data_IF_110496284079
#
_entry.id   IF_110496284079
#
_cell.length_a   1.000
_cell.length_b   1.000
_cell.length_c   1.000
_cell.angle_alpha   90.00
_cell.angle_beta   90.00
_cell.angle_gamma   90.00
#
_symmetry.space_group_name_H-M   'P 1'
#
loop_
_entity.id
_entity.type
_entity.pdbx_description
1 polymer ?
#
# COMPACT_ATOMS: atom_id res chain seq x y z
N UNK A 1 10.04 -4.92 33.27
CA UNK A 1 9.37 -4.71 31.30
C UNK A 1 10.07 -5.17 30.54
N UNK A 2 9.38 -6.42 30.02
CA UNK A 2 9.51 -6.98 29.19
C UNK A 2 9.75 -6.25 27.77
N UNK A 3 10.40 -5.95 26.77
CA UNK A 3 10.52 -5.55 25.57
C UNK A 3 9.83 -6.40 24.67
N UNK A 4 8.69 -6.23 24.47
CA UNK A 4 8.36 -7.18 23.92
C UNK A 4 8.96 -6.55 22.24
N UNK A 5 8.87 -7.69 21.48
CA UNK A 5 9.84 -7.26 20.38
C UNK A 5 8.53 -6.89 19.18
N UNK A 6 8.45 -6.05 18.83
CA UNK A 6 7.25 -5.63 17.61
C UNK A 6 7.92 -6.81 16.03
N UNK A 7 6.77 -7.81 16.09
CA UNK A 7 6.83 -8.21 14.65
C UNK A 7 7.17 -7.23 13.41
N UNK A 8 7.06 -8.05 12.32
CA UNK A 8 7.38 -7.15 11.63
C UNK A 8 6.01 -6.71 10.60
N UNK A 9 4.90 -7.47 10.99
CA UNK A 9 3.66 -6.80 10.44
C UNK A 9 2.92 -5.44 11.07
N UNK A 10 3.59 -5.70 12.43
CA UNK A 10 3.23 -4.84 13.72
C UNK A 10 4.12 -3.53 13.10
N UNK A 11 5.99 -3.74 13.24
CA UNK A 11 6.24 -2.44 12.40
C UNK A 11 5.66 -1.78 11.40
N UNK A 12 5.46 -2.56 10.60
CA UNK A 12 4.90 -2.18 9.27
C UNK A 12 3.06 -1.69 9.31
N UNK A 13 2.93 -2.01 10.23
CA UNK A 13 1.38 -1.00 10.27
C UNK A 13 1.43 0.09 10.94
N UNK A 14 2.16 0.25 12.11
CA UNK A 14 3.00 1.34 12.74
C UNK A 14 3.68 2.49 11.58
N UNK A 15 4.16 1.89 10.38
CA UNK A 15 4.97 3.17 9.34
C UNK A 15 3.92 3.41 8.56
N UNK A 16 3.30 1.91 8.53
CA UNK A 16 1.99 3.01 7.42
C UNK A 16 0.42 3.44 8.27
N UNK A 17 0.80 3.54 9.21
CA UNK A 17 -0.24 4.58 9.81
C UNK A 17 0.19 5.68 9.37
N UNK A 18 1.46 6.76 9.66
CA UNK A 18 2.27 7.61 9.63
C UNK A 18 2.30 8.02 8.45
N UNK A 19 2.98 6.86 7.41
CA UNK A 19 3.34 7.38 5.55
C UNK A 19 2.82 6.24 4.92
N UNK A 20 1.93 7.24 4.23
CA UNK A 20 1.55 6.24 2.79
C UNK A 20 2.05 5.43 1.82
N UNK A 21 3.88 5.56 2.18
CA UNK A 21 4.59 4.92 0.79
C UNK A 21 4.78 3.74 1.93
N UNK A 22 4.41 3.12 3.33
CA UNK A 22 4.61 2.17 3.76
C UNK A 22 3.20 1.04 3.48
N UNK A 23 2.24 1.04 3.35
CA UNK A 23 0.38 0.82 3.05
C UNK A 23 0.52 -0.61 1.88
N UNK A 24 1.11 -0.31 0.79
CA UNK A 24 1.59 -1.45 -0.13
C UNK A 24 2.42 -2.33 0.52
N UNK A 25 3.32 -2.35 1.10
CA UNK A 25 4.23 -3.45 1.81
C UNK A 25 3.73 -4.04 3.01
N UNK A 26 2.98 -3.18 3.79
CA UNK A 26 1.88 -3.58 4.80
C UNK A 26 0.81 -4.52 4.16
N UNK A 27 0.24 -4.20 3.30
CA UNK A 27 -0.40 -5.08 3.17
C UNK A 27 -0.25 -6.51 2.39
N UNK A 28 0.88 -6.35 1.63
CA UNK A 28 1.50 -7.79 1.44
C UNK A 28 1.97 -8.51 1.97
N UNK A 29 2.67 -7.64 3.12
CA UNK A 29 3.08 -8.38 4.46
C UNK A 29 1.58 -9.15 5.11
N UNK A 30 0.53 -8.04 5.60
CA UNK A 30 -0.32 -8.79 5.89
C UNK A 30 -0.96 -9.93 5.32
N UNK A 31 -1.08 -10.07 4.25
CA UNK A 31 -1.63 -11.33 3.02
C UNK A 31 -0.90 -12.41 3.10
N UNK A 32 0.45 -12.74 3.50
CA UNK A 32 1.08 -13.23 3.56
C UNK A 32 1.38 -13.48 5.03
N UNK A 33 0.87 -13.35 6.26
CA UNK A 33 1.64 -13.59 7.91
C UNK A 33 0.27 -14.41 8.08
N UNK A 34 0.14 -15.01 9.25
CA UNK A 34 -0.73 -15.55 9.93
C UNK A 34 -1.27 -14.83 11.11
N UNK A 35 -2.41 -14.82 11.11
CA UNK A 35 -3.35 -14.28 12.22
C UNK A 35 -4.00 -14.65 13.51
N UNK A 36 -4.41 -14.07 14.24
CA UNK A 36 -4.96 -14.15 15.17
C UNK A 36 -6.22 -14.15 15.28
N UNK A 37 -7.25 -14.89 15.71
CA UNK A 37 -9.20 -14.29 16.20
C UNK A 37 -9.60 -14.93 16.86
N UNK A 38 -10.68 -14.73 17.53
CA UNK A 38 -11.45 -15.21 18.73
C UNK A 38 -12.52 -16.06 17.69
N UNK A 39 -12.30 -17.29 18.53
CA UNK A 39 -13.08 -18.46 17.80
C UNK A 39 -12.78 -19.83 18.30
N UNK A 40 -13.70 -20.50 17.99
CA UNK A 40 -13.50 -22.31 18.00
C UNK A 40 -13.95 -23.29 16.84
N UNK A 41 -13.55 -24.01 16.67
CA UNK A 41 -14.22 -25.18 15.92
C UNK A 41 -14.50 -26.02 16.47
N UNK A 42 -15.78 -26.92 15.44
CA UNK A 42 -16.30 -27.69 16.10
C UNK A 42 -15.58 -29.12 16.61
N UNK A 43 -14.52 -29.30 16.33
CA UNK A 43 -13.52 -30.34 16.39
C UNK A 43 -12.38 -29.74 18.04
N UNK A 44 -12.87 -29.61 18.79
CA UNK A 44 -11.76 -29.26 19.75
C UNK A 44 -11.41 -30.52 20.08
N UNK A 45 -10.40 -31.06 20.22
CA UNK A 45 -9.36 -31.31 20.65
C UNK A 45 -8.82 -30.51 21.79
N UNK A 46 -8.21 -30.45 23.06
CA UNK A 46 -7.90 -29.54 24.13
C UNK A 46 -6.32 -29.56 23.34
N UNK A 47 -5.87 -27.91 23.56
CA UNK A 47 -4.25 -28.07 23.58
C UNK A 47 -3.82 -28.38 22.88
N UNK A 48 -3.71 -28.16 21.15
CA UNK A 48 -2.58 -28.15 20.50
C UNK A 48 -2.99 -27.26 18.48
N UNK A 49 -1.60 -27.02 18.17
CA UNK A 49 -2.02 -26.61 16.98
C UNK A 49 -2.52 -27.64 16.13
N UNK A 50 -4.17 -26.92 16.12
CA UNK A 50 -5.08 -27.88 14.85
C UNK A 50 -4.93 -26.79 13.76
N UNK A 51 -4.50 -28.08 12.62
CA UNK A 51 -4.46 -27.33 11.70
C UNK A 51 -5.97 -27.69 10.79
N UNK A 52 -6.68 -26.78 10.55
CA UNK A 52 -7.85 -26.37 9.78
C UNK A 52 -7.94 -27.26 8.79
N UNK A 53 -8.98 -28.34 8.90
CA UNK A 53 -8.75 -29.26 7.67
C UNK A 53 -9.97 -28.84 6.47
N UNK A 54 -10.04 -28.89 5.48
CA UNK A 54 -10.87 -27.82 4.62
C UNK A 54 -12.69 -28.62 5.04
N UNK A 55 -13.54 -27.72 4.95
CA UNK A 55 -14.87 -28.46 5.33
C UNK A 55 -15.06 -28.30 6.71
N UNK A 56 -13.95 -27.44 7.49
CA UNK A 56 -14.25 -27.33 9.08
C UNK A 56 -15.41 -26.20 9.22
N UNK A 57 -16.27 -26.25 10.54
CA UNK A 57 -17.27 -25.18 10.68
C UNK A 57 -15.71 -24.27 11.44
N UNK A 58 -16.05 -23.23 11.30
CA UNK A 58 -15.56 -21.80 12.40
C UNK A 58 -16.67 -21.13 12.59
N UNK A 59 -16.64 -20.94 14.23
CA UNK A 59 -17.13 -20.13 15.14
C UNK A 59 -16.30 -19.12 15.12
N UNK A 60 -16.31 -17.81 14.38
CA UNK A 60 -15.83 -16.87 14.47
C UNK A 60 -16.63 -15.25 15.71
N UNK A 61 -15.63 -14.81 16.47
CA UNK A 61 -16.95 -13.63 17.18
C UNK A 61 -16.76 -12.33 16.92
N UNK A 62 -17.83 -11.99 16.57
CA UNK A 62 -18.22 -10.58 16.30
C UNK A 62 -18.13 -9.56 17.64
N UNK A 63 -17.43 -8.22 17.83
CA UNK A 63 -17.15 -7.61 18.25
C UNK A 63 -18.56 -6.41 17.77
N UNK A 64 -19.14 -5.56 18.98
CA UNK A 64 -19.89 -4.67 18.57
C UNK A 64 -18.59 -3.48 18.68
N UNK A 65 -19.04 -2.21 17.59
CA UNK A 65 -18.60 -1.03 18.08
C UNK A 65 -19.60 -0.17 18.48
N UNK A 66 -19.52 1.07 18.70
CA UNK A 66 -19.98 2.26 19.95
C UNK A 66 -21.29 2.39 18.89
N UNK A 67 -21.37 2.53 17.49
CA UNK A 67 -22.12 2.52 16.69
C UNK A 67 -23.28 1.75 16.51
N UNK A 68 -22.73 0.42 16.77
CA UNK A 68 -23.80 -0.93 16.70
C UNK A 68 -23.38 -1.53 15.89
N UNK A 69 -22.51 -1.16 14.96
CA UNK A 69 -21.73 -1.90 13.48
C UNK A 69 -21.05 -3.23 14.32
N UNK A 70 -21.12 -4.47 13.89
CA UNK A 70 -20.47 -5.53 13.72
C UNK A 70 -18.94 -5.62 12.83
N UNK A 71 -17.88 -5.70 13.93
CA UNK A 71 -16.91 -6.32 12.94
C UNK A 71 -15.94 -6.99 13.85
N UNK A 72 -15.36 -8.41 12.89
CA UNK A 72 -14.40 -9.43 13.02
C UNK A 72 -13.13 -8.82 13.53
N UNK A 73 -12.80 -9.07 15.14
CA UNK A 73 -11.38 -8.44 15.18
C UNK A 73 -10.86 -9.73 15.18
N UNK A 74 -9.54 -9.19 14.77
CA UNK A 74 -8.20 -10.40 14.49
C UNK A 74 -6.99 -9.38 14.52
N UNK A 75 -5.90 -10.21 15.48
CA UNK A 75 -4.82 -9.83 15.95
C UNK A 75 -3.38 -10.56 14.90
N UNK A 76 -2.40 -9.41 15.18
CA UNK A 76 -1.01 -9.35 14.13
C UNK A 76 -0.05 -10.66 15.09
N UNK A 77 -0.33 -10.49 16.65
CA UNK A 77 0.03 -11.95 17.36
C UNK A 77 -0.53 -12.27 18.36
N UNK A 78 -0.40 -13.52 19.25
CA UNK A 78 -1.18 -13.71 20.53
C UNK A 78 -0.73 -12.72 21.73
N UNK A 79 0.25 -11.90 21.67
CA UNK A 79 0.37 -11.30 22.39
C UNK A 79 -0.68 -9.94 22.94
N UNK A 80 -0.78 -9.54 21.31
CA UNK A 80 -1.64 -8.43 21.14
C UNK A 80 -2.87 -8.95 21.66
N UNK A 81 -2.99 -10.51 20.50
CA UNK A 81 -4.80 -10.81 21.33
C UNK A 81 -5.35 -10.87 22.98
N UNK A 82 -4.22 -11.32 23.44
CA UNK A 82 -4.13 -11.59 24.87
C UNK A 82 -4.30 -10.32 25.29
N UNK A 83 -3.51 -9.18 25.31
CA UNK A 83 -3.69 -8.00 25.88
C UNK A 83 -5.18 -7.20 25.39
N UNK A 84 -5.93 -7.32 24.41
CA UNK A 84 -7.35 -7.43 23.59
C UNK A 84 -8.45 -7.98 24.76
N UNK A 85 -8.25 -8.74 25.54
CA UNK A 85 -9.66 -9.85 25.88
C UNK A 85 -9.22 -9.32 27.70
N UNK A 86 -10.18 -9.75 28.67
CA UNK A 86 -10.21 -9.44 29.43
C UNK A 86 -10.41 -10.84 30.38
N UNK A 87 -10.54 -12.11 29.98
CA UNK A 87 -10.83 -13.41 30.23
C UNK A 87 -10.03 -14.40 29.15
N UNK A 88 -9.71 -15.12 29.39
CA UNK A 88 -9.38 -16.59 28.70
C UNK A 88 -10.49 -16.90 27.99
N UNK A 89 -10.16 -17.24 26.30
CA UNK A 89 -11.04 -17.49 25.21
C UNK A 89 -10.04 -18.04 23.79
N UNK A 90 -10.81 -18.66 23.82
CA UNK A 90 -10.74 -19.92 21.95
C UNK A 90 -10.05 -18.72 21.40
N UNK A 91 -9.20 -19.55 20.65
CA UNK A 91 -8.72 -18.71 19.44
C UNK A 91 -8.25 -19.16 18.20
N UNK A 92 -7.97 -19.32 16.87
CA UNK A 92 -7.36 -19.28 16.02
C UNK A 92 -6.68 -19.09 15.21
N UNK A 93 -5.30 -19.37 14.33
CA UNK A 93 -4.62 -18.98 13.91
C UNK A 93 -4.51 -19.19 12.87
N UNK A 94 -4.92 -18.55 12.04
CA UNK A 94 -4.80 -18.46 10.09
C UNK A 94 -4.58 -17.82 9.25
N UNK A 95 -4.02 -18.10 7.94
CA UNK A 95 -3.28 -16.97 7.05
C UNK A 95 -4.42 -15.96 6.57
N UNK A 96 -3.75 -14.92 7.10
CA UNK A 96 -4.68 -13.52 6.81
C UNK A 96 -5.76 -13.72 5.76
N UNK A 97 -5.12 -14.19 4.17
CA UNK A 97 -5.86 -14.27 2.92
C UNK A 97 -6.94 -15.49 3.04
N UNK A 98 -6.73 -16.50 3.78
CA UNK A 98 -8.00 -17.18 4.09
C UNK A 98 -8.97 -16.92 4.89
N UNK A 99 -8.41 -15.76 6.37
CA UNK A 99 -9.29 -15.08 6.80
C UNK A 99 -10.49 -14.27 6.05
N UNK A 100 -9.56 -13.52 5.11
CA UNK A 100 -10.64 -12.62 4.02
C UNK A 100 -10.86 -13.09 2.85
N UNK A 101 -10.94 -14.33 2.70
CA UNK A 101 -11.52 -14.88 1.56
C UNK A 101 -12.67 -15.68 2.10
N UNK A 102 -12.77 -16.36 4.00
CA UNK A 102 -14.06 -16.78 4.52
C UNK A 102 -15.34 -15.38 4.90
N UNK A 103 -14.37 -14.31 4.91
CA UNK A 103 -15.48 -13.28 5.35
C UNK A 103 -15.28 -11.97 4.43
N UNK A 104 -15.67 -12.28 3.61
CA UNK A 104 -16.30 -11.55 2.27
C UNK A 104 -17.59 -10.93 2.57
N UNK A 105 -17.67 -9.89 2.48
CA UNK A 105 -19.40 -8.47 2.76
C UNK A 105 -18.76 -7.96 4.42
N UNK A 106 -17.78 -8.77 5.42
CA UNK A 106 -17.73 -8.10 6.73
C UNK A 106 -16.55 -7.35 6.91
N UNK A 107 -16.70 -6.62 7.66
CA UNK A 107 -16.10 -5.55 8.60
C UNK A 107 -14.96 -6.23 9.30
N UNK A 108 -13.54 -6.10 8.80
CA UNK A 108 -12.47 -6.63 9.98
C UNK A 108 -11.74 -5.78 10.56
N UNK A 109 -11.37 -6.08 11.82
CA UNK A 109 -10.27 -5.09 12.16
C UNK A 109 -8.88 -5.61 13.21
N UNK A 110 -8.05 -5.58 12.36
CA UNK A 110 -6.55 -5.62 12.98
C UNK A 110 -6.71 -4.83 13.94
N UNK A 111 -6.02 -5.56 15.46
CA UNK A 111 -5.49 -5.07 16.28
C UNK A 111 -6.67 -3.75 16.72
N UNK A 112 -7.63 -3.97 17.35
CA UNK A 112 -8.95 -3.07 17.47
C UNK A 112 -8.61 -2.37 19.05
N UNK A 113 -8.22 -2.85 20.26
CA UNK A 113 -7.38 -2.02 21.13
C UNK A 113 -6.20 -1.39 21.34
N UNK A 114 -5.07 -1.89 20.45
CA UNK A 114 -3.88 -1.73 20.51
C UNK A 114 -4.00 0.09 20.00
N UNK A 115 -2.81 0.44 20.25
CA UNK A 115 -2.16 2.24 19.40
C UNK A 115 -2.61 2.26 18.41
N UNK A 116 -2.10 1.10 17.60
CA UNK A 116 -2.02 0.83 16.04
C UNK A 116 -2.77 -0.24 15.21
N UNK A 117 -4.09 0.65 14.63
CA UNK A 117 -5.03 -0.87 14.62
C UNK A 117 -5.35 -0.26 12.69
N UNK A 118 -6.26 -0.96 11.89
CA UNK A 118 -6.85 -0.98 11.07
C UNK A 118 -8.03 -1.32 10.65
N UNK A 119 -8.92 -0.58 10.54
CA UNK A 119 -10.36 -1.46 9.89
C UNK A 119 -10.09 -1.57 8.43
N UNK A 120 -10.71 -2.99 8.03
CA UNK A 120 -10.81 -2.99 6.67
C UNK A 120 -12.67 -3.28 6.15
N UNK A 121 -12.90 -2.38 4.86
CA UNK A 121 -14.57 -2.24 4.54
C UNK A 121 -14.53 -3.51 3.83
N UNK A 122 -15.65 -4.20 3.52
CA UNK A 122 -15.94 -4.99 2.63
C UNK A 122 -14.79 -5.40 1.13
N UNK A 123 -15.47 -3.60 0.59
CA UNK A 123 -14.90 -3.40 -0.83
C UNK A 123 -13.40 -3.67 -0.95
N UNK A 124 -12.97 -2.75 0.11
CA UNK A 124 -10.93 -2.63 0.85
C UNK A 124 -10.48 -4.54 0.61
N UNK A 125 -11.71 -5.29 1.32
CA UNK A 125 -10.86 -6.77 1.55
C UNK A 125 -11.05 -7.07 0.18
N UNK A 126 -12.76 -6.94 -0.40
CA UNK A 126 -12.40 -7.68 -1.89
C UNK A 126 -11.37 -7.04 -3.13
N UNK A 127 -10.73 -5.77 -2.82
CA UNK A 127 -9.50 -5.47 -3.23
C UNK A 127 -8.45 -5.51 -2.87
N UNK A 128 -8.42 -5.97 -1.75
CA UNK A 128 -7.15 -6.76 -1.52
C UNK A 128 -6.84 -7.68 -1.95
N UNK A 129 -7.62 -8.74 -1.93
CA UNK A 129 -7.51 -9.80 -2.44
C UNK A 129 -7.08 -10.46 -4.05
N UNK A 130 -7.99 -9.31 -4.32
CA UNK A 130 -7.83 -9.51 -5.77
C UNK A 130 -5.96 -9.14 -6.57
N UNK A 131 -5.87 -7.44 -5.86
CA UNK A 131 -4.94 -6.27 -6.27
C UNK A 131 -3.76 -6.41 -5.64
N UNK A 132 -3.78 -7.29 -4.04
CA UNK A 132 -2.73 -6.98 -3.17
C UNK A 132 -2.86 -5.54 -2.10
N UNK A 133 -3.15 -4.82 -2.71
CA UNK A 133 -3.35 -3.40 -2.40
C UNK A 133 -4.66 -2.94 -1.79
N UNK A 134 -4.96 -2.01 -0.99
CA UNK A 134 -6.32 -1.70 -0.47
C UNK A 134 -6.79 -0.52 -0.85
N UNK A 135 -6.49 -0.28 -2.15
CA UNK A 135 -7.34 0.96 -3.12
C UNK A 135 -6.64 0.65 -4.67
N UNK A 136 -6.70 1.09 -5.77
CA UNK A 136 -6.81 1.15 -6.84
C UNK A 136 -6.74 2.44 -7.62
N UNK A 137 -6.29 2.86 -8.24
CA UNK A 137 -6.50 3.91 -9.34
C UNK A 137 -6.99 3.37 -10.22
N UNK A 138 -8.25 4.80 -10.95
CA UNK A 138 -8.63 4.30 -11.89
C UNK A 138 -7.51 4.49 -13.59
N UNK A 139 -7.33 3.77 -13.78
CA UNK A 139 -6.41 3.32 -14.89
C UNK A 139 -6.84 3.80 -16.08
N UNK A 140 -6.82 5.26 -16.90
CA UNK A 140 -7.09 5.83 -18.10
C UNK A 140 -5.42 5.19 -18.93
N UNK A 141 -6.25 4.60 -20.07
CA UNK A 141 -5.12 3.88 -21.17
C UNK A 141 -5.70 5.00 -22.22
N UNK A 142 -4.56 5.77 -22.85
CA UNK A 142 -4.85 6.84 -23.75
C UNK A 142 -4.13 6.26 -24.75
N UNK A 143 -5.67 6.18 -25.58
CA UNK A 143 -5.52 4.73 -26.79
C UNK A 143 -4.92 5.02 -28.30
N UNK A 144 -5.10 7.11 -28.58
CA UNK A 144 -4.78 7.67 -29.48
C UNK A 144 -3.68 9.19 -29.43
N UNK A 145 -3.14 9.35 -30.50
CA UNK A 145 -2.43 10.56 -30.46
C UNK A 145 -3.43 11.90 -30.01
N UNK A 146 -3.55 12.05 -28.95
CA UNK A 146 -4.80 13.17 -29.02
C UNK A 146 -3.87 14.43 -28.86
N UNK A 147 -4.04 15.68 -28.82
CA UNK A 147 -3.24 16.94 -28.63
C UNK A 147 -3.76 17.37 -27.29
N UNK A 148 -2.78 16.92 -26.45
CA UNK A 148 -3.00 17.36 -25.15
C UNK A 148 -2.13 18.52 -24.90
N UNK A 149 -2.40 19.52 -23.91
CA UNK A 149 -1.49 20.49 -23.42
C UNK A 149 -0.62 19.72 -22.05
N UNK A 150 0.38 19.86 -21.84
CA UNK A 150 1.36 19.67 -21.05
C UNK A 150 2.05 21.26 -20.36
N UNK A 151 2.37 20.69 -19.09
CA UNK A 151 2.95 21.93 -18.31
C UNK A 151 2.74 22.16 -16.86
N UNK A 152 3.33 22.27 -16.10
CA UNK A 152 4.04 22.32 -14.77
C UNK A 152 2.58 22.40 -13.91
N UNK A 153 2.05 21.99 -12.48
CA UNK A 153 1.22 22.00 -11.68
C UNK A 153 1.50 23.41 -11.12
N UNK A 154 0.79 24.34 -11.25
CA UNK A 154 0.64 25.75 -10.29
C UNK A 154 0.72 25.51 -8.96
N UNK A 155 0.30 24.34 -8.11
CA UNK A 155 0.11 23.77 -7.00
C UNK A 155 1.25 23.01 -7.02
N UNK A 156 1.95 22.73 -6.38
CA UNK A 156 2.44 21.79 -6.49
C UNK A 156 1.99 21.05 -5.01
N UNK A 157 1.90 19.38 -5.17
CA UNK A 157 1.81 18.52 -4.69
C UNK A 157 2.20 17.91 -3.40
N UNK A 158 3.42 18.58 -2.85
CA UNK A 158 4.42 18.39 -1.84
C UNK A 158 4.04 17.30 -1.01
N UNK A 159 3.10 16.69 -0.35
CA UNK A 159 2.90 15.70 0.44
C UNK A 159 2.57 14.32 -0.78
N UNK A 160 2.13 14.39 -1.57
CA UNK A 160 1.84 13.47 -2.30
C UNK A 160 3.50 12.60 -3.26
N UNK A 161 4.04 14.26 -3.10
CA UNK A 161 5.53 13.62 -4.02
C UNK A 161 6.74 13.26 -3.14
N UNK A 162 6.63 13.67 -1.92
CA UNK A 162 7.32 13.03 -0.82
C UNK A 162 6.86 11.36 -0.71
N UNK A 163 5.53 11.11 -0.61
CA UNK A 163 5.22 9.83 -0.28
C UNK A 163 5.81 9.02 -1.26
N UNK A 164 5.44 9.74 -2.69
CA UNK A 164 5.80 8.99 -3.93
C UNK A 164 7.32 8.68 -4.23
N UNK A 165 8.27 9.47 -3.79
CA UNK A 165 9.33 9.52 -3.49
C UNK A 165 9.91 8.26 -2.62
N UNK A 166 9.48 8.26 -1.40
CA UNK A 166 9.84 6.91 -0.24
C UNK A 166 9.53 5.90 -0.98
N UNK A 167 7.98 5.58 -1.73
CA UNK A 167 7.82 4.43 -2.23
C UNK A 167 8.54 3.98 -3.46
N UNK A 168 9.15 5.17 -4.30
CA UNK A 168 10.24 4.49 -5.40
C UNK A 168 11.59 4.33 -5.02
N UNK A 169 11.86 4.67 -3.79
CA UNK A 169 13.41 4.55 -3.36
C UNK A 169 13.04 2.96 -3.06
N UNK A 170 11.94 2.23 -2.80
CA UNK A 170 11.56 0.89 -2.46
C UNK A 170 11.98 -0.28 -3.38
N UNK A 171 11.70 0.46 -4.62
CA UNK A 171 11.88 -0.22 -6.10
C UNK A 171 12.62 0.04 -6.82
N UNK A 172 13.56 -1.34 -6.75
CA UNK A 172 14.80 -1.40 -7.70
C UNK A 172 14.57 -0.74 -9.16
N UNK A 173 13.80 -1.42 -9.44
CA UNK A 173 13.68 -0.79 -11.04
C UNK A 173 13.19 0.36 -11.59
N UNK A 174 12.46 1.36 -10.57
CA UNK A 174 11.99 3.01 -11.09
C UNK A 174 13.67 3.54 -10.90
N UNK A 175 14.13 4.51 -12.23
CA UNK A 175 14.99 5.01 -12.38
C UNK A 175 14.86 6.71 -12.30
N UNK A 176 13.61 6.78 -12.84
CA UNK A 176 13.33 8.31 -12.45
C UNK A 176 11.55 8.48 -12.83
N UNK A 177 11.16 9.55 -11.77
CA UNK A 177 9.91 9.98 -12.19
C UNK A 177 9.48 11.29 -12.22
N UNK A 178 8.34 11.84 -13.05
CA UNK A 178 8.42 13.15 -13.64
C UNK A 178 6.63 13.53 -13.04
N UNK A 179 7.07 14.62 -12.80
CA UNK A 179 5.40 15.50 -12.17
C UNK A 179 5.11 16.39 -13.51
N UNK A 180 4.24 16.01 -14.44
CA UNK A 180 2.95 17.08 -15.11
C UNK A 180 1.88 17.54 -15.11
N UNK A 181 1.48 18.29 -15.54
CA UNK A 181 -0.25 18.93 -15.99
C UNK A 181 -0.29 18.30 -16.94
N UNK A 182 -1.26 18.04 -17.22
CA UNK A 182 -2.05 17.10 -18.70
C UNK A 182 -3.89 17.62 -18.91
N UNK A 183 -3.80 18.22 -20.02
CA UNK A 183 -5.03 18.46 -20.14
C UNK A 183 -5.49 18.10 -21.54
N UNK A 184 -6.65 17.05 -21.72
CA UNK A 184 -7.09 16.78 -22.97
C UNK A 184 -8.16 17.76 -23.46
N UNK A 185 -8.59 18.78 -23.83
CA UNK A 185 -9.58 19.23 -24.09
C UNK A 185 -10.75 18.90 -24.76
N UNK A 186 -10.52 17.75 -25.06
CA UNK A 186 -11.94 16.98 -25.85
C UNK A 186 -12.10 15.76 -25.41
N UNK A 187 -11.29 15.63 -23.97
CA UNK A 187 -12.35 14.21 -22.82
C UNK A 187 -12.46 15.21 -21.72
N UNK A 188 -11.01 15.99 -21.18
CA UNK A 188 -11.29 16.25 -19.89
C UNK A 188 -11.65 18.01 -19.77
N UNK A 189 -12.58 17.93 -18.81
CA UNK A 189 -13.45 19.01 -18.41
C UNK A 189 -12.18 20.59 -17.42
N UNK A 190 -11.48 19.60 -16.71
CA UNK A 190 -10.24 20.36 -16.05
C UNK A 190 -8.59 19.60 -16.27
N UNK A 191 -7.58 20.73 -16.12
CA UNK A 191 -6.80 19.56 -16.63
C UNK A 191 -6.41 18.75 -15.19
N UNK A 192 -5.76 17.66 -15.21
CA UNK A 192 -5.45 16.89 -14.00
C UNK A 192 -3.74 16.38 -13.94
N UNK A 193 -3.12 15.85 -13.03
CA UNK A 193 -2.01 15.59 -12.64
C UNK A 193 -1.40 14.50 -13.61
N UNK A 194 -0.58 14.30 -14.44
CA UNK A 194 0.30 12.90 -14.92
C UNK A 194 1.62 12.60 -14.29
N UNK A 195 1.95 11.72 -13.64
CA UNK A 195 2.83 10.96 -13.23
C UNK A 195 3.77 10.07 -14.18
N UNK A 196 4.72 10.53 -15.05
CA UNK A 196 5.61 9.66 -15.56
C UNK A 196 6.56 9.09 -15.13
N UNK A 197 6.76 7.59 -15.36
CA UNK A 197 8.05 6.57 -14.19
C UNK A 197 8.51 5.81 -15.14
N UNK A 198 9.77 6.24 -15.42
CA UNK A 198 10.74 5.41 -16.06
C UNK A 198 11.52 4.07 -15.23
N UNK A 199 11.22 3.37 -15.92
CA UNK A 199 11.28 1.77 -15.54
C UNK A 199 12.38 0.50 -16.07
N UNK A 200 13.52 0.19 -15.35
CA UNK A 200 13.69 -1.51 -16.03
C UNK A 200 12.52 -2.06 -16.28
N UNK A 201 12.24 -2.88 -17.28
CA UNK A 201 10.91 -3.48 -17.28
C UNK A 201 9.75 -3.11 -17.09
N UNK A 202 8.53 -3.77 -16.58
CA UNK A 202 7.21 -3.67 -16.01
C UNK A 202 6.85 -3.06 -15.05
N UNK A 203 6.21 -2.01 -15.30
CA UNK A 203 5.97 -0.49 -14.48
C UNK A 203 4.66 -1.53 -13.39
N UNK A 204 3.57 -2.20 -14.44
CA UNK A 204 2.70 -2.73 -13.37
C UNK A 204 2.02 -2.62 -11.40
N UNK A 205 3.44 -3.60 -11.13
CA UNK A 205 3.01 -3.39 -9.63
C UNK A 205 3.46 -2.15 -8.94
N UNK A 206 4.59 -1.08 -9.52
CA UNK A 206 4.77 0.02 -9.55
C UNK A 206 3.88 1.31 -9.11
N UNK A 207 2.83 1.17 -10.63
CA UNK A 207 2.15 2.18 -10.97
C UNK A 207 0.77 1.29 -10.26
N UNK A 208 0.77 0.33 -9.57
CA UNK A 208 -0.43 -0.14 -9.00
C UNK A 208 -0.21 0.50 -7.57
N UNK A 209 0.73 0.18 -6.92
CA UNK A 209 0.86 0.91 -5.61
C UNK A 209 1.41 2.35 -5.58
N UNK A 210 1.83 3.17 -6.70
CA UNK A 210 1.80 4.41 -6.31
C UNK A 210 0.48 5.21 -6.93
N UNK A 211 -0.62 4.46 -7.11
CA UNK A 211 -1.79 4.83 -7.48
C UNK A 211 -2.58 5.04 -6.01
N UNK A 212 -2.44 3.56 -5.58
CA UNK A 212 -2.51 3.49 -3.95
C UNK A 212 -2.45 4.37 -3.08
N UNK A 213 -0.66 5.05 -2.87
CA UNK A 213 -0.26 5.79 -2.36
C UNK A 213 -0.33 7.86 -2.61
N UNK A 214 -1.02 7.63 -4.21
CA UNK A 214 -1.26 8.84 -4.72
C UNK A 214 -3.32 9.23 -4.01
N UNK A 215 -3.85 8.44 -3.75
CA UNK A 215 -5.25 8.19 -3.79
C UNK A 215 -5.33 8.86 -1.84
N UNK A 216 -4.43 8.50 -1.15
CA UNK A 216 -4.46 8.70 0.06
C UNK A 216 -3.82 10.28 0.32
N UNK A 217 -2.70 10.78 -0.75
CA UNK A 217 -2.12 11.89 -0.35
C UNK A 217 -2.54 13.03 -1.33
N UNK A 218 -3.21 12.72 -2.21
CA UNK A 218 -3.78 13.67 -3.57
C UNK A 218 -4.80 14.64 -2.77
N UNK A 219 -4.54 16.29 -3.09
CA UNK A 219 -5.88 16.98 -2.20
C UNK A 219 -7.14 16.69 -2.94
N UNK A 220 -7.76 16.97 -2.23
CA UNK A 220 -9.62 16.57 -2.44
C UNK A 220 -9.92 17.51 -3.81
N UNK A 221 -10.62 16.63 -4.76
CA UNK A 221 -11.09 16.87 -6.13
C UNK A 221 -9.74 17.19 -7.16
N UNK A 222 -8.85 16.55 -7.07
CA UNK A 222 -7.78 16.51 -7.77
C UNK A 222 -7.90 15.08 -8.55
N UNK A 223 -7.68 14.87 -9.69
CA UNK A 223 -7.15 13.68 -10.25
C UNK A 223 -5.90 13.34 -10.94
N UNK A 224 -5.27 12.39 -10.34
CA UNK A 224 -3.83 11.76 -11.11
C UNK A 224 -4.23 10.37 -12.06
N UNK A 225 -3.16 10.74 -13.16
CA UNK A 225 -3.09 9.45 -14.24
C UNK A 225 -1.22 8.82 -14.00
N UNK A 226 -1.19 7.70 -14.43
CA UNK A 226 0.07 7.35 -14.03
C UNK A 226 0.51 6.46 -15.49
N UNK A 227 2.07 7.34 -15.99
CA UNK A 227 2.50 6.43 -17.04
C UNK A 227 3.73 5.80 -17.29
N UNK A 228 3.71 5.01 -17.59
CA UNK A 228 5.08 4.43 -18.35
C UNK A 228 5.69 5.04 -19.51
N UNK A 229 7.13 5.68 -18.85
CA UNK A 229 7.71 5.87 -19.46
C UNK A 229 8.28 5.19 -20.65
N UNK A 230 8.37 5.84 -22.09
CA UNK A 230 8.82 4.15 -23.38
C UNK A 230 10.20 5.06 -24.28
N UNK A 231 10.91 4.20 -23.69
CA UNK A 231 12.20 4.02 -25.19
C UNK A 231 11.15 5.30 -26.14
N UNK A 232 12.18 6.06 -27.17
CA UNK A 232 11.41 6.34 -28.43
C UNK A 232 10.17 6.97 -28.73
N UNK A 233 9.51 6.92 -27.51
CA UNK A 233 8.17 7.54 -27.87
C UNK A 233 8.64 9.15 -28.31
N UNK A 234 7.73 9.80 -29.22
CA UNK A 234 8.02 11.22 -29.46
C UNK A 234 7.32 12.01 -28.91
N UNK A 235 6.24 11.57 -28.12
CA UNK A 235 4.99 12.48 -27.41
C UNK A 235 5.28 12.75 -25.91
N UNK A 236 4.48 12.10 -25.18
CA UNK A 236 4.46 12.06 -23.16
C UNK A 236 6.03 11.78 -23.00
N UNK A 237 6.45 10.81 -23.86
CA UNK A 237 8.02 10.08 -22.75
C UNK A 237 8.55 11.60 -23.37
N UNK A 238 9.19 12.32 -24.40
CA UNK A 238 9.82 13.24 -24.47
C UNK A 238 9.82 14.38 -24.08
N UNK A 239 8.45 14.95 -24.02
CA UNK A 239 8.37 16.05 -23.54
C UNK A 239 8.62 15.83 -21.42
N UNK A 240 8.30 14.44 -20.79
CA UNK A 240 8.48 14.29 -19.78
C UNK A 240 10.57 14.46 -19.04
N UNK A 241 10.85 13.46 -19.82
CA UNK A 241 11.96 13.67 -20.27
C UNK A 241 12.91 14.98 -20.11
N UNK A 242 12.85 15.73 -21.67
CA UNK A 242 13.34 17.13 -22.29
C UNK A 242 13.04 18.24 -21.57
N UNK A 243 11.57 18.21 -20.77
CA UNK A 243 11.02 19.51 -20.57
C UNK A 243 10.97 19.49 -19.54
N UNK A 244 10.59 18.34 -18.54
CA UNK A 244 10.21 18.39 -16.79
C UNK A 244 11.67 17.96 -15.90
N UNK A 245 11.62 18.62 -15.15
CA UNK A 245 12.79 17.97 -14.20
C UNK A 245 12.38 17.28 -12.99
N UNK A 246 12.64 15.79 -13.10
CA UNK A 246 12.29 14.45 -12.32
C UNK A 246 12.66 15.10 -10.48
N UNK A 247 11.00 14.43 -10.03
CA UNK A 247 11.26 14.79 -8.36
C UNK A 247 12.21 13.66 -7.70
N UNK A 248 11.67 12.63 -8.84
CA UNK A 248 12.71 11.31 -7.97
C UNK A 248 13.70 10.94 -9.15
N UNK A 249 14.75 10.85 -8.60
CA UNK A 249 16.33 9.73 -9.40
C UNK A 249 16.85 8.63 -8.80
N UNK A 250 16.99 7.54 -8.99
CA UNK A 250 17.94 6.54 -8.65
C UNK A 250 18.94 7.15 -8.41
N UNK A 251 19.12 7.03 -6.71
CA UNK A 251 21.04 7.24 -6.52
C UNK A 251 21.45 6.42 -6.80
N UNK A 252 22.58 5.56 -7.54
CA UNK A 252 23.65 5.33 -8.19
C UNK A 252 24.59 5.53 -6.69
N UNK A 253 25.38 4.55 -5.96
CA UNK A 253 25.47 5.14 -4.41
C UNK A 253 26.36 5.90 -4.57
N UNK A 254 26.82 6.96 -3.79
CA UNK A 254 27.95 8.25 -4.17
C UNK A 254 28.99 7.39 -4.30
N UNK A 255 29.96 7.83 -5.07
CA UNK A 255 31.28 7.33 -5.23
C UNK A 255 31.48 8.18 -4.51
N UNK A 256 32.02 7.56 -3.11
CA UNK A 256 33.39 8.38 -2.43
C UNK A 256 34.52 9.07 -3.36
N UNK A 257 34.22 10.22 -3.78
CA UNK A 257 35.67 11.02 -4.40
C UNK A 257 36.47 10.57 -3.24
N UNK A 258 37.03 9.64 -2.82
CA UNK A 258 38.37 9.94 -1.98
C UNK A 258 39.55 10.81 -2.86
N UNK A 259 39.19 12.46 -2.40
CA UNK A 259 40.62 13.13 -2.56
C UNK A 259 41.33 13.02 -1.21
N UNK A 260 41.95 11.76 -1.80
CA UNK A 260 43.36 11.92 -0.80
C UNK A 260 43.90 13.01 -1.51
N UNK A 261 44.55 13.97 -0.84
CA UNK A 261 45.31 15.05 -1.13
C UNK A 261 46.66 14.27 -0.74
N UNK A 262 47.66 14.22 -2.04
CA UNK A 262 48.75 13.78 -1.77
C UNK A 262 49.56 15.02 -1.50
N UNK A 263 49.74 14.55 0.07
CA UNK A 263 50.72 15.43 0.74
C UNK A 263 52.09 15.22 0.24
N UNK A 264 52.85 15.78 -0.51
CA UNK A 264 54.34 15.80 -0.75
C UNK A 264 54.69 16.43 0.92
N UNK A 265 55.56 16.05 1.40
CA UNK A 265 56.96 16.41 1.93
C UNK A 265 58.03 16.53 1.18
#
# INVERSE_FOLDING_TARGET
MEIIEENKLEELLRLAADEPAHRPQFCETLLNSNVFLLGATEQVEAYGHNNLEAGSHIQIQHWQRADGLSVIPFFSSLEVLQKSIDTEQSYLMLPARSLFEMTQGATLFLNPKSKYGKEFLPQEVAHLLTTGISQSPVQRVVEEETKVLLGEPANYPHKMIDSLTQLFAKHRNVNSAYLALMHDKSVDEKPHLIIGIETDGDAKKVITEAGSVAIDTLPKGESIDFYQIKENDSGLSEFLLTQIKPFYEKRWGTKLCSTLGSGNA
#
